data_IF_953102447178
#
_entry.id   IF_953102447178
#
_cell.length_a   1.000
_cell.length_b   1.000
_cell.length_c   1.000
_cell.angle_alpha   90.00
_cell.angle_beta   90.00
_cell.angle_gamma   90.00
#
_symmetry.space_group_name_H-M   'P 1'
#
loop_
_entity.id
_entity.type
_entity.pdbx_description
1 polymer ?
#
# COMPACT_ATOMS: atom_id res chain seq x y z
N UNK A 1 12.13 -36.34 -16.54
CA UNK A 1 13.78 -36.02 -16.10
C UNK A 1 13.57 -34.15 -15.32
N UNK A 2 13.37 -34.80 -14.05
CA UNK A 2 14.23 -33.65 -13.16
C UNK A 2 14.39 -34.23 -11.85
N UNK A 3 15.82 -34.04 -11.90
CA UNK A 3 16.95 -34.32 -10.76
C UNK A 3 17.22 -32.90 -10.98
N UNK A 4 16.09 -32.14 -10.09
CA UNK A 4 16.51 -30.93 -9.85
C UNK A 4 16.16 -30.84 -8.13
N UNK A 5 17.64 -30.69 -7.38
CA UNK A 5 17.41 -30.47 -5.91
C UNK A 5 15.99 -29.33 -6.11
N UNK A 6 15.43 -29.44 -4.36
CA UNK A 6 14.82 -28.34 -3.83
C UNK A 6 15.71 -26.73 -3.82
N UNK A 7 15.11 -25.99 -4.65
CA UNK A 7 15.39 -24.32 -4.38
C UNK A 7 16.43 -23.77 -3.81
N UNK A 8 17.15 -23.40 -3.85
CA UNK A 8 18.16 -22.58 -2.64
C UNK A 8 17.49 -21.87 -2.15
N UNK A 9 17.47 -21.63 -0.83
CA UNK A 9 17.06 -20.16 -0.19
C UNK A 9 18.11 -19.03 -0.41
N UNK A 10 18.02 -17.63 0.10
CA UNK A 10 18.97 -16.48 -0.22
C UNK A 10 20.00 -16.75 0.90
N UNK A 11 21.24 -16.74 0.28
CA UNK A 11 22.83 -16.48 2.07
C UNK A 11 21.90 -15.10 2.30
N UNK A 12 22.97 -15.61 3.65
CA UNK A 12 22.83 -14.28 4.29
C UNK A 12 23.21 -12.91 3.80
N UNK A 13 24.11 -13.18 2.54
CA UNK A 13 24.53 -11.82 2.13
C UNK A 13 23.48 -11.22 0.99
N UNK A 14 22.79 -12.38 0.60
CA UNK A 14 22.05 -11.95 -0.65
C UNK A 14 20.56 -11.62 0.03
N UNK A 15 20.27 -12.04 1.12
CA UNK A 15 19.14 -11.32 1.90
C UNK A 15 19.44 -9.99 2.47
N UNK A 16 20.66 -9.78 3.36
CA UNK A 16 21.08 -8.93 3.58
C UNK A 16 21.15 -7.78 2.50
N UNK A 17 21.03 -8.12 1.27
CA UNK A 17 21.09 -7.10 0.17
C UNK A 17 19.42 -6.69 0.02
N UNK A 18 18.79 -7.45 -0.13
CA UNK A 18 17.53 -7.21 -0.32
C UNK A 18 16.76 -6.71 0.83
N UNK A 19 17.15 -7.11 2.06
CA UNK A 19 16.25 -5.67 3.34
C UNK A 19 16.99 -4.59 2.88
N UNK A 20 18.31 -4.63 2.68
CA UNK A 20 18.99 -3.30 2.49
C UNK A 20 18.14 -2.44 1.52
N UNK A 21 17.74 -3.12 0.62
CA UNK A 21 16.76 -2.50 -0.84
C UNK A 21 15.19 -2.09 -0.26
N UNK A 22 14.73 -2.97 0.48
CA UNK A 22 13.62 -2.25 1.28
C UNK A 22 13.23 -1.50 1.75
N UNK A 23 14.62 -1.36 2.70
CA UNK A 23 14.49 -0.12 3.73
C UNK A 23 15.09 1.40 2.98
N UNK A 24 15.71 1.11 2.21
CA UNK A 24 16.15 2.23 1.10
C UNK A 24 14.63 2.50 0.49
N UNK A 25 13.76 1.80 0.27
CA UNK A 25 12.62 1.74 -0.41
C UNK A 25 11.75 2.92 0.19
N UNK A 26 11.65 2.31 1.82
CA UNK A 26 10.96 2.71 2.90
C UNK A 26 11.43 3.88 2.87
N UNK A 27 12.99 4.23 3.34
CA UNK A 27 13.42 5.83 3.51
C UNK A 27 13.04 6.94 2.55
N UNK A 28 12.96 6.52 1.01
CA UNK A 28 12.47 7.15 -0.12
C UNK A 28 11.33 7.74 0.14
N UNK A 29 10.26 6.86 0.47
CA UNK A 29 8.84 6.90 0.70
C UNK A 29 8.80 7.78 2.13
N UNK A 30 9.70 7.85 3.01
CA UNK A 30 9.45 8.92 4.03
C UNK A 30 9.89 10.42 3.43
N UNK A 31 10.92 10.17 2.72
CA UNK A 31 11.67 11.31 2.11
C UNK A 31 10.63 11.87 1.67
N UNK A 32 9.65 11.42 0.54
CA UNK A 32 8.84 12.29 -0.04
C UNK A 32 7.51 13.32 0.69
N UNK A 33 7.51 12.50 1.86
CA UNK A 33 6.60 12.79 2.96
C UNK A 33 6.91 14.03 3.65
N UNK A 34 8.27 13.81 3.98
CA UNK A 34 8.85 14.71 4.64
C UNK A 34 10.01 15.53 4.75
N UNK A 35 10.36 15.31 3.83
CA UNK A 35 12.17 15.62 3.26
C UNK A 35 12.32 16.41 2.23
N UNK A 36 12.89 17.73 2.13
CA UNK A 36 12.99 18.56 1.18
C UNK A 36 13.39 18.30 -0.37
N UNK A 37 13.84 18.95 -0.76
CA UNK A 37 14.83 18.60 -2.16
C UNK A 37 16.10 17.57 -2.36
N UNK A 38 16.57 17.84 -0.89
CA UNK A 38 18.05 17.27 -1.37
C UNK A 38 18.00 16.30 -0.53
N UNK A 39 17.10 15.95 0.67
CA UNK A 39 16.64 14.81 1.43
C UNK A 39 16.20 13.51 0.49
N UNK A 40 15.32 14.14 -0.31
CA UNK A 40 14.88 12.70 -1.51
C UNK A 40 15.34 12.83 -2.20
N UNK A 41 16.84 13.42 -2.96
CA UNK A 41 18.15 12.89 -3.77
C UNK A 41 18.70 12.37 -3.27
N UNK A 42 18.93 12.55 -1.78
CA UNK A 42 20.06 11.57 -1.23
C UNK A 42 19.06 9.77 -0.86
N UNK A 43 18.09 10.05 -0.53
CA UNK A 43 17.26 8.84 -0.33
C UNK A 43 17.27 8.17 -1.89
N UNK A 44 17.36 9.00 -2.93
CA UNK A 44 16.96 8.38 -4.13
C UNK A 44 18.16 7.49 -4.34
N UNK A 45 19.33 8.35 -4.00
CA UNK A 45 20.44 7.49 -4.84
C UNK A 45 21.03 6.49 -3.63
N UNK A 46 20.45 6.32 -2.45
CA UNK A 46 20.76 5.47 -1.25
C UNK A 46 19.79 4.04 -2.23
N UNK A 47 18.57 4.30 -2.36
CA UNK A 47 17.87 3.25 -3.34
C UNK A 47 18.33 2.37 -4.50
N UNK A 48 18.88 3.83 -5.03
CA UNK A 48 19.21 3.14 -6.29
C UNK A 48 20.87 2.71 -6.24
N UNK A 49 21.57 2.58 -4.99
CA UNK A 49 22.79 2.17 -4.77
C UNK A 49 22.38 0.94 -4.09
N UNK A 50 21.42 0.18 -3.52
CA UNK A 50 20.96 -0.72 -2.76
C UNK A 50 20.41 -1.80 -3.85
N UNK A 51 19.65 -0.74 -5.20
CA UNK A 51 19.26 -2.01 -6.02
C UNK A 51 20.35 -2.41 -7.27
N UNK A 52 21.39 -1.65 -6.89
CA UNK A 52 22.55 -2.02 -8.11
C UNK A 52 23.38 -3.03 -7.60
N UNK A 53 23.33 -3.25 -6.23
CA UNK A 53 23.70 -4.54 -5.31
C UNK A 53 23.06 -5.95 -5.42
N UNK A 54 21.85 -5.87 -5.87
CA UNK A 54 20.56 -6.55 -6.21
C UNK A 54 21.83 -7.71 -7.76
N UNK A 55 21.29 -9.08 -7.75
CA UNK A 55 21.49 -9.82 -8.55
C UNK A 55 20.25 -10.46 -9.00
N UNK A 56 19.02 -10.14 -10.31
CA UNK A 56 17.56 -10.80 -9.61
C UNK A 56 18.34 -11.41 -10.69
N UNK A 57 19.17 -12.10 -11.71
CA UNK A 57 19.12 -13.33 -12.18
C UNK A 57 19.86 -14.29 -11.78
N UNK A 58 20.21 -14.56 -10.64
CA UNK A 58 20.76 -15.38 -9.28
C UNK A 58 19.71 -15.79 -8.72
N UNK A 59 18.81 -14.75 -8.17
CA UNK A 59 18.38 -14.64 -6.91
C UNK A 59 16.64 -14.94 -7.41
N UNK A 60 16.34 -14.80 -8.10
CA UNK A 60 15.00 -14.57 -8.65
C UNK A 60 13.96 -15.70 -8.10
N UNK A 61 14.65 -16.98 -8.59
CA UNK A 61 14.53 -18.37 -7.91
C UNK A 61 15.13 -19.23 -7.11
N UNK A 62 15.93 -18.66 -6.44
CA UNK A 62 15.74 -19.02 -4.57
C UNK A 62 14.42 -18.38 -3.77
N UNK A 63 14.33 -19.05 -2.82
CA UNK A 63 13.51 -19.25 -1.74
C UNK A 63 13.42 -17.86 -0.96
N UNK A 64 12.75 -16.60 -0.83
CA UNK A 64 12.59 -15.18 -0.09
C UNK A 64 11.87 -15.76 1.17
N UNK A 65 12.04 -16.54 1.66
CA UNK A 65 11.50 -16.69 3.32
C UNK A 65 11.39 -14.96 3.84
N UNK A 66 10.28 -14.56 4.12
CA UNK A 66 10.31 -12.83 4.98
C UNK A 66 10.92 -13.03 6.06
N UNK A 67 11.74 -12.53 6.67
CA UNK A 67 12.13 -12.41 7.81
C UNK A 67 11.16 -12.39 9.19
N UNK A 68 10.52 -11.88 8.87
CA UNK A 68 9.01 -11.82 9.75
C UNK A 68 8.16 -12.69 9.97
N UNK A 69 8.70 -13.81 9.44
CA UNK A 69 7.70 -14.84 8.94
C UNK A 69 7.74 -15.73 10.61
N UNK A 70 7.76 -15.50 11.40
CA UNK A 70 7.95 -16.06 12.99
C UNK A 70 7.56 -17.48 12.94
N UNK A 71 6.93 -17.96 13.65
CA UNK A 71 6.24 -19.47 13.32
C UNK A 71 5.45 -20.01 12.11
N UNK A 72 5.20 -19.07 10.93
CA UNK A 72 4.85 -19.19 9.65
C UNK A 72 6.03 -19.62 9.08
N UNK A 73 7.43 -19.24 9.40
CA UNK A 73 8.80 -19.69 8.05
C UNK A 73 8.64 -20.82 7.22
N UNK A 74 7.97 -22.16 7.55
CA UNK A 74 7.49 -23.27 7.26
C UNK A 74 7.29 -23.35 6.79
N UNK A 75 6.12 -23.17 6.92
CA UNK A 75 4.48 -23.57 6.25
C UNK A 75 4.48 -22.16 4.70
N UNK A 76 5.00 -21.17 4.52
CA UNK A 76 5.45 -20.02 3.77
C UNK A 76 6.76 -20.43 3.27
N UNK A 77 7.42 -21.34 3.74
CA UNK A 77 8.47 -22.07 2.72
C UNK A 77 7.81 -23.34 1.50
N UNK A 78 7.02 -23.76 2.11
CA UNK A 78 6.07 -24.43 1.27
C UNK A 78 5.35 -23.82 0.21
N UNK A 79 4.65 -22.78 0.32
CA UNK A 79 3.97 -22.45 -0.43
C UNK A 79 4.90 -21.38 -1.37
N UNK A 80 6.12 -20.81 -1.06
CA UNK A 80 6.74 -20.54 -1.88
C UNK A 80 7.79 -21.48 -2.75
N UNK A 81 7.83 -22.76 -2.66
CA UNK A 81 8.08 -23.81 -2.93
C UNK A 81 6.79 -24.25 -4.36
N UNK A 82 5.69 -23.46 -4.62
CA UNK A 82 4.52 -23.60 -5.34
C UNK A 82 4.77 -22.66 -6.68
N UNK A 83 5.64 -21.94 -6.56
CA UNK A 83 5.52 -20.43 -7.47
C UNK A 83 7.10 -20.83 -8.43
N UNK A 84 6.53 -21.42 -9.46
CA UNK A 84 7.77 -21.72 -10.88
C UNK A 84 8.82 -20.95 -11.02
N UNK A 85 9.95 -21.39 -11.56
CA UNK A 85 10.50 -20.70 -12.32
C UNK A 85 10.64 -20.01 -12.93
N UNK A 86 10.67 -17.68 -13.07
CA UNK A 86 11.28 -17.19 -13.72
C UNK A 86 9.76 -16.27 -12.67
N UNK A 87 9.28 -16.80 -12.28
CA UNK A 87 7.96 -16.03 -11.30
C UNK A 87 8.32 -15.26 -10.26
N UNK A 88 9.59 -15.29 -9.85
CA UNK A 88 10.21 -15.01 -8.17
C UNK A 88 9.47 -15.52 -7.16
N UNK A 89 10.15 -15.78 -6.31
CA UNK A 89 10.01 -16.99 -5.13
C UNK A 89 9.72 -16.08 -3.70
N UNK A 90 8.72 -15.57 -3.83
CA UNK A 90 8.48 -14.21 -2.95
C UNK A 90 7.02 -14.46 -2.42
N UNK A 91 6.68 -14.17 -1.30
CA UNK A 91 5.10 -13.78 -0.52
C UNK A 91 5.74 -11.78 -0.20
N UNK A 92 4.60 -11.32 -1.08
CA UNK A 92 4.91 -9.84 -0.75
C UNK A 92 3.79 -8.69 0.47
N UNK A 93 3.56 -9.47 1.85
CA UNK A 93 2.37 -9.06 2.19
C UNK A 93 3.21 -9.05 3.82
N UNK A 94 2.36 -8.31 4.75
CA UNK A 94 2.83 -8.24 6.13
C UNK A 94 2.48 -9.56 6.79
N UNK A 95 2.90 -9.82 7.99
CA UNK A 95 2.77 -11.16 9.15
C UNK A 95 1.65 -11.22 9.59
N UNK A 96 0.93 -10.10 9.54
CA UNK A 96 -0.70 -10.01 10.37
C UNK A 96 -1.83 -11.51 9.04
N UNK A 97 -0.82 -11.40 7.85
CA UNK A 97 -1.74 -12.02 7.11
C UNK A 97 -1.31 -13.22 6.69
N UNK A 98 -0.10 -13.84 7.16
CA UNK A 98 0.56 -14.96 7.26
C UNK A 98 -0.51 -16.26 7.79
N UNK A 99 -1.15 -16.04 8.43
CA UNK A 99 -2.41 -16.98 8.80
C UNK A 99 -3.19 -17.61 8.28
N UNK A 100 -3.90 -16.57 7.52
CA UNK A 100 -4.73 -16.36 6.37
C UNK A 100 -4.52 -17.13 5.03
N UNK A 101 -2.86 -16.64 4.80
CA UNK A 101 -2.39 -17.37 3.56
C UNK A 101 -1.87 -18.73 3.41
N UNK A 102 -1.77 -19.13 4.77
CA UNK A 102 -1.14 -20.28 5.05
C UNK A 102 -2.47 -21.47 5.65
N UNK A 103 -3.21 -20.88 5.50
CA UNK A 103 -5.26 -21.90 5.56
C UNK A 103 -5.49 -21.77 4.25
N UNK A 104 -4.97 -21.06 3.57
CA UNK A 104 -5.57 -20.81 2.22
C UNK A 104 -4.91 -22.18 1.43
N UNK A 105 -3.70 -21.87 1.26
CA UNK A 105 -2.94 -22.78 0.64
C UNK A 105 -3.35 -24.49 1.13
N UNK A 106 -3.43 -24.51 2.32
CA UNK A 106 -3.70 -25.95 3.07
C UNK A 106 -5.00 -26.00 2.31
N UNK A 107 -6.13 -25.50 2.56
CA UNK A 107 -7.60 -25.74 1.38
C UNK A 107 -6.98 -25.79 0.31
N UNK A 108 -6.62 -25.16 -0.69
CA UNK A 108 -5.59 -25.27 -1.80
C UNK A 108 -5.58 -26.50 -2.61
N UNK A 109 -4.31 -27.03 -1.36
CA UNK A 109 -3.75 -28.24 -1.18
C UNK A 109 -4.32 -29.16 -1.35
N UNK A 110 -5.33 -29.20 -0.87
CA UNK A 110 -6.65 -30.52 -0.36
C UNK A 110 -7.50 -30.64 -0.99
N UNK A 111 -7.81 -29.68 -2.02
CA UNK A 111 -8.24 -30.03 -3.44
C UNK A 111 -7.00 -30.27 -4.53
N UNK A 112 -6.02 -29.78 -4.82
CA UNK A 112 -5.29 -30.18 -5.94
C UNK A 112 -4.19 -29.88 -5.47
N UNK A 113 -3.55 -31.31 -4.86
CA UNK A 113 -1.67 -31.06 -4.21
C UNK A 113 -1.05 -30.32 -5.29
N UNK A 114 -0.78 -30.35 -6.62
CA UNK A 114 -0.22 -29.74 -7.54
C UNK A 114 -0.43 -28.42 -8.42
N UNK A 115 -0.81 -27.93 -7.80
CA UNK A 115 -1.32 -26.44 -8.35
C UNK A 115 -0.41 -25.31 -7.75
N UNK A 116 0.03 -24.25 -8.93
CA UNK A 116 1.12 -23.10 -9.04
C UNK A 116 0.60 -22.21 -8.63
N UNK A 117 1.34 -21.58 -7.68
CA UNK A 117 1.08 -20.26 -7.30
C UNK A 117 2.14 -19.22 -8.09
N UNK A 118 1.33 -18.34 -8.43
CA UNK A 118 2.42 -17.21 -9.42
C UNK A 118 2.88 -16.46 -8.47
N UNK A 119 1.74 -15.45 -7.71
CA UNK A 119 2.02 -14.51 -7.00
C UNK A 119 1.08 -14.40 -5.87
N UNK A 120 1.60 -13.84 -4.74
CA UNK A 120 0.98 -13.63 -3.29
C UNK A 120 1.42 -12.17 -2.87
N UNK A 121 0.23 -11.14 -2.92
CA UNK A 121 1.06 -9.63 -2.73
C UNK A 121 -0.06 -8.94 -2.13
N UNK A 122 -0.16 -8.12 -1.54
CA UNK A 122 -1.01 -6.74 -1.27
C UNK A 122 -0.75 -6.15 -2.61
N UNK A 123 -2.33 -5.54 -2.55
CA UNK A 123 -2.59 -4.39 -3.65
C UNK A 123 -4.18 -4.22 -3.61
N UNK A 124 -3.59 -2.64 -3.22
CA UNK A 124 -4.91 -1.56 -2.77
C UNK A 124 -6.02 -2.30 -1.67
N UNK A 125 -4.72 -2.58 -0.19
CA UNK A 125 -5.46 -2.86 1.31
C UNK A 125 -5.54 -4.36 0.98
N UNK A 126 -5.68 -4.89 0.03
CA UNK A 126 -6.50 -6.58 -0.02
C UNK A 126 -5.38 -7.41 -0.62
N UNK A 127 -5.68 -8.66 -0.19
CA UNK A 127 -4.38 -9.82 -1.16
C UNK A 127 -4.98 -9.79 -2.26
N UNK A 128 -3.97 -10.19 -2.82
CA UNK A 128 -4.23 -10.94 -4.84
C UNK A 128 -2.99 -12.30 -4.70
N UNK A 129 -4.07 -13.44 -4.61
CA UNK A 129 -3.30 -14.65 -4.30
C UNK A 129 -2.96 -15.75 -6.00
N UNK A 130 -2.61 -15.54 -7.24
CA UNK A 130 -2.84 -15.71 -8.29
C UNK A 130 -1.71 -17.77 -8.06
N UNK A 131 -3.46 -18.09 -8.71
CA UNK A 131 -2.84 -19.66 -8.91
C UNK A 131 -3.41 -20.13 -10.52
N UNK A 132 -3.17 -21.37 -11.22
CA UNK A 132 -2.84 -22.07 -11.52
C UNK A 132 -3.19 -22.98 -11.27
N UNK A 133 -4.47 -24.21 -11.49
CA UNK A 133 -4.22 -25.92 -11.24
C UNK A 133 -4.66 -26.36 -13.04
N UNK A 134 -4.16 -27.32 -13.53
CA UNK A 134 -4.79 -28.30 -14.09
C UNK A 134 -6.25 -29.11 -14.24
N UNK A 135 -6.49 -28.90 -12.81
CA UNK A 135 -8.00 -29.35 -12.44
C UNK A 135 -9.27 -28.02 -13.02
N UNK A 136 -9.59 -27.32 -14.17
CA UNK A 136 -10.27 -26.68 -14.40
C UNK A 136 -11.29 -27.09 -13.83
N UNK A 137 -12.14 -28.05 -13.64
CA UNK A 137 -13.01 -28.46 -13.09
C UNK A 137 -13.70 -28.27 -11.47
N UNK A 138 -12.62 -28.10 -10.60
CA UNK A 138 -12.24 -27.87 -9.63
C UNK A 138 -11.57 -25.80 -9.62
N UNK A 139 -11.36 -25.19 -10.26
CA UNK A 139 -11.18 -24.13 -10.48
C UNK A 139 -11.88 -23.14 -10.12
N UNK A 140 -13.62 -23.20 -9.88
CA UNK A 140 -14.36 -22.36 -9.44
C UNK A 140 -14.94 -22.61 -7.85
N UNK A 141 -14.01 -23.70 -7.42
CA UNK A 141 -14.40 -24.20 -5.58
C UNK A 141 -12.86 -22.97 -5.00
N UNK A 142 -11.89 -23.65 -5.83
CA UNK A 142 -10.70 -22.67 -5.17
C UNK A 142 -10.89 -21.35 -5.30
N UNK A 143 -11.22 -20.80 -6.55
CA UNK A 143 -11.56 -19.18 -6.34
C UNK A 143 -12.40 -18.81 -5.46
N UNK A 144 -13.30 -19.65 -5.20
CA UNK A 144 -14.40 -19.16 -3.85
C UNK A 144 -13.36 -18.87 -2.68
N UNK A 145 -12.44 -19.76 -2.06
CA UNK A 145 -11.66 -19.83 -1.22
C UNK A 145 -10.88 -18.74 -1.20
N UNK A 146 -10.07 -18.69 -2.55
CA UNK A 146 -9.42 -17.52 -2.39
C UNK A 146 -10.14 -15.88 -2.40
N UNK A 147 -11.58 -16.08 -2.52
CA UNK A 147 -12.51 -14.67 -2.37
C UNK A 147 -12.36 -14.39 -1.22
N UNK A 148 -12.36 -15.52 -0.43
CA UNK A 148 -12.62 -16.06 1.24
C UNK A 148 -11.28 -15.53 1.88
N UNK A 149 -10.11 -15.44 1.60
CA UNK A 149 -8.94 -15.50 1.89
C UNK A 149 -9.14 -13.62 1.99
N UNK A 150 -9.06 -13.39 0.35
CA UNK A 150 -9.12 -11.60 0.00
C UNK A 150 -9.96 -10.97 0.94
N UNK A 151 -10.91 -11.69 1.21
CA UNK A 151 -12.09 -10.73 2.43
C UNK A 151 -11.55 -10.70 3.56
N UNK A 152 -11.22 -11.81 4.30
CA UNK A 152 -10.61 -11.82 5.60
C UNK A 152 -9.52 -10.47 5.72
N UNK A 153 -8.30 -10.97 4.54
CA UNK A 153 -7.63 -9.84 4.44
C UNK A 153 -7.75 -8.23 4.60
N UNK A 154 -8.44 -8.06 3.92
CA UNK A 154 -9.31 -6.77 3.63
C UNK A 154 -10.23 -6.42 4.90
N UNK A 155 -9.97 -6.75 5.84
CA UNK A 155 -10.63 -6.40 7.21
C UNK A 155 -9.96 -6.88 8.47
N UNK A 156 -8.62 -7.16 7.83
CA UNK A 156 -7.45 -8.08 8.79
C UNK A 156 -6.36 -6.88 9.04
N UNK A 157 -6.23 -6.55 9.72
CA UNK A 157 -4.70 -5.68 9.79
C UNK A 157 -3.31 -6.83 9.27
N UNK A 158 -2.75 -6.01 8.40
CA UNK A 158 -2.19 -6.35 7.67
C UNK A 158 -0.32 -6.90 8.53
N UNK A 159 -0.39 -6.00 9.49
CA UNK A 159 0.81 -5.95 10.07
C UNK A 159 0.56 -7.08 11.22
N UNK A 160 -0.49 -7.24 11.96
CA UNK A 160 -0.51 -7.80 13.32
C UNK A 160 -1.75 -9.10 13.30
N UNK A 161 -2.16 -9.09 12.51
CA UNK A 161 -3.59 -9.96 11.69
C UNK A 161 -4.90 -10.01 12.85
N UNK A 162 -5.04 -8.41 14.31
CA UNK A 162 -6.24 -7.98 14.41
C UNK A 162 -7.15 -7.65 13.28
N UNK A 163 -8.65 -7.64 14.16
CA UNK A 163 -9.13 -6.85 12.78
C UNK A 163 -8.92 -4.99 12.51
N UNK A 164 -8.81 -4.90 11.19
CA UNK A 164 -8.09 -3.70 10.87
C UNK A 164 -9.10 -2.85 9.75
N UNK A 165 -8.44 -1.56 9.48
CA UNK A 165 -9.62 -0.95 8.43
C UNK A 165 -8.71 -0.31 7.54
N UNK A 166 -9.69 0.29 6.39
CA UNK A 166 -9.23 0.77 5.03
C UNK A 166 -7.83 2.33 5.54
N UNK A 167 -7.02 2.28 5.62
CA UNK A 167 -5.98 3.45 6.01
C UNK A 167 -5.01 3.82 4.60
N UNK A 168 -4.81 5.33 4.15
CA UNK A 168 -3.80 5.18 3.81
C UNK A 168 -3.20 6.26 4.12
N UNK A 169 -1.59 6.37 3.61
CA UNK A 169 -0.85 7.27 4.01
C UNK A 169 -0.52 8.64 3.24
N UNK A 170 0.64 9.55 3.76
CA UNK A 170 0.19 10.82 2.71
C UNK A 170 0.88 10.04 1.09
N UNK A 171 1.71 9.64 1.00
CA UNK A 171 1.70 8.94 0.12
C UNK A 171 0.28 8.44 -0.82
N UNK A 172 -0.51 8.19 -0.68
CA UNK A 172 -1.95 7.61 -1.07
C UNK A 172 -1.58 6.14 -1.23
N UNK A 173 -0.60 5.23 -0.90
CA UNK A 173 -0.67 4.14 -0.33
C UNK A 173 -1.50 3.77 0.76
N UNK A 174 -2.61 2.80 0.36
CA UNK A 174 -3.78 2.08 0.90
C UNK A 174 -3.04 0.88 1.92
N UNK A 175 -3.74 0.69 2.60
CA UNK A 175 -3.23 -0.65 3.77
C UNK A 175 -4.24 -1.26 4.38
N UNK A 176 -4.86 -1.97 4.71
CA UNK A 176 -6.09 -2.69 6.19
C UNK A 176 -5.06 -2.93 7.27
N UNK A 177 -5.39 -1.70 8.21
CA UNK A 177 -4.25 -1.99 9.69
C UNK A 177 -5.55 -1.45 10.48
N UNK A 178 -5.34 -2.24 11.82
CA UNK A 178 -5.62 -1.58 12.78
C UNK A 178 -4.81 -0.18 13.32
N UNK A 179 -5.76 0.44 14.22
CA UNK A 179 -5.36 2.25 14.57
C UNK A 179 -3.92 1.97 14.88
N UNK A 180 -3.48 0.95 16.07
CA UNK A 180 -1.96 1.17 16.57
C UNK A 180 -1.34 1.22 15.27
N UNK A 181 -1.34 0.42 14.69
CA UNK A 181 -0.29 0.00 13.12
C UNK A 181 -0.30 0.88 12.51
N UNK A 182 -1.63 1.43 12.38
CA UNK A 182 -1.91 2.72 11.30
C UNK A 182 -0.70 4.22 11.66
N UNK A 183 -1.21 4.32 12.93
CA UNK A 183 -0.48 5.36 13.68
C UNK A 183 1.10 5.19 14.29
N UNK A 184 1.21 4.05 13.69
CA UNK A 184 2.84 3.72 13.76
C UNK A 184 3.33 3.92 12.92
N UNK A 185 2.76 3.22 11.70
CA UNK A 185 2.96 4.02 10.55
C UNK A 185 2.67 5.36 9.39
N UNK A 186 1.74 6.06 10.23
CA UNK A 186 1.38 7.50 9.70
C UNK A 186 0.34 7.03 8.26
N UNK A 187 -0.38 6.16 8.78
CA UNK A 187 -2.01 5.96 8.18
C UNK A 187 -2.75 7.14 8.81
N UNK A 188 -3.26 7.44 7.90
CA UNK A 188 -4.73 7.63 7.87
C UNK A 188 -5.87 7.06 7.72
N UNK A 189 -6.89 6.94 8.47
CA UNK A 189 -8.35 6.13 8.35
C UNK A 189 -9.34 6.85 7.20
N UNK A 190 -9.49 6.07 6.04
CA UNK A 190 -10.16 6.27 5.28
C UNK A 190 -11.94 6.25 5.96
N UNK A 191 -12.71 7.17 5.13
CA UNK A 191 -13.63 7.85 5.79
C UNK A 191 -14.11 8.49 7.20
N UNK A 192 -13.07 8.70 7.60
CA UNK A 192 -12.86 9.39 8.68
C UNK A 192 -13.52 10.85 8.80
N UNK A 193 -14.43 11.26 9.68
CA UNK A 193 -14.82 12.48 9.47
C UNK A 193 -14.08 13.57 10.38
N UNK A 194 -13.98 14.69 9.97
CA UNK A 194 -13.19 15.91 11.42
C UNK A 194 -14.47 17.33 11.30
N UNK A 195 -14.06 17.76 12.04
CA UNK A 195 -14.56 18.94 12.17
C UNK A 195 -13.88 20.12 11.50
N UNK A 196 -12.82 20.20 11.13
CA UNK A 196 -11.85 21.09 10.59
C UNK A 196 -10.75 20.05 10.11
N UNK A 197 -9.94 21.12 8.97
CA UNK A 197 -8.69 20.41 8.72
C UNK A 197 -8.00 21.58 9.08
N UNK A 198 -6.29 21.03 9.43
CA UNK A 198 -5.45 22.35 9.67
C UNK A 198 -4.08 22.33 9.17
N UNK A 199 -3.13 23.20 9.35
CA UNK A 199 -1.88 23.52 8.54
C UNK A 199 -1.09 22.17 8.34
N UNK A 200 -1.27 21.42 9.54
CA UNK A 200 -0.44 19.81 10.01
C UNK A 200 -1.02 18.59 9.13
N UNK A 201 -2.58 19.07 8.62
CA UNK A 201 -3.58 17.83 8.53
C UNK A 201 -2.66 17.83 7.05
N UNK A 202 -2.79 16.13 6.95
CA UNK A 202 -2.41 15.38 5.95
C UNK A 202 -2.97 14.38 5.56
N UNK A 203 -3.48 14.19 3.96
CA UNK A 203 -4.20 13.53 3.50
C UNK A 203 -5.14 13.72 2.20
N UNK A 204 -6.33 13.05 1.47
CA UNK A 204 -6.85 13.62 0.39
C UNK A 204 -8.12 13.66 1.42
N UNK A 205 -9.13 14.87 1.56
CA UNK A 205 -10.26 14.93 1.92
C UNK A 205 -11.01 15.59 1.08
N UNK A 206 -12.12 15.08 1.13
CA UNK A 206 -13.95 15.49 0.49
C UNK A 206 -14.23 16.47 1.61
N UNK A 207 -14.33 17.61 0.77
CA UNK A 207 -14.89 18.76 1.46
C UNK A 207 -16.70 18.82 1.11
N UNK A 208 -17.82 18.76 1.67
CA UNK A 208 -19.01 18.59 1.12
C UNK A 208 -19.48 20.11 1.44
N UNK A 209 -19.97 21.01 0.26
CA UNK A 209 -20.57 22.24 1.17
C UNK A 209 -22.25 21.65 0.53
N UNK A 210 -23.15 22.33 0.90
CA UNK A 210 -24.88 22.33 0.08
C UNK A 210 -24.93 21.86 -0.74
N UNK A 211 -24.18 22.62 -1.63
CA UNK A 211 -24.28 22.70 -3.14
C UNK A 211 -23.28 21.90 -4.12
N UNK A 212 -21.86 21.94 -3.21
CA UNK A 212 -20.90 21.21 -4.36
C UNK A 212 -19.58 20.27 -3.02
N UNK A 213 -18.65 19.79 -3.96
CA UNK A 213 -17.54 19.02 -3.40
C UNK A 213 -16.86 19.46 -3.60
N UNK A 214 -15.41 19.36 -2.81
CA UNK A 214 -14.30 19.83 -3.12
C UNK A 214 -13.45 18.47 -3.04
N UNK A 215 -12.39 18.38 -3.53
CA UNK A 215 -11.44 17.20 -3.28
C UNK A 215 -9.70 18.36 -2.87
N UNK A 216 -9.99 18.36 -1.51
CA UNK A 216 -8.22 18.94 -1.07
C UNK A 216 -7.39 18.33 -0.74
N UNK A 217 -6.02 17.73 -1.67
CA UNK A 217 -5.37 17.10 -1.45
C UNK A 217 -3.97 17.65 -0.84
N UNK A 218 -3.77 17.69 0.78
CA UNK A 218 -3.04 18.51 1.58
C UNK A 218 -1.28 17.76 1.29
N UNK A 219 -1.34 16.14 0.75
CA UNK A 219 -0.39 15.95 0.80
C UNK A 219 0.38 16.95 -0.71
N UNK A 220 -0.03 17.42 -1.30
CA UNK A 220 0.29 18.00 -2.55
C UNK A 220 0.24 19.24 -2.85
N UNK A 221 -0.53 19.85 -1.78
CA UNK A 221 -1.40 21.29 -1.52
C UNK A 221 -2.28 21.70 -3.19
N UNK A 222 -3.32 20.56 -3.26
CA UNK A 222 -3.91 20.89 -4.49
C UNK A 222 -5.41 20.71 -3.92
N UNK A 223 -6.36 22.07 -4.66
CA UNK A 223 -7.68 21.39 -4.50
C UNK A 223 -8.09 21.51 -6.22
N UNK A 224 -9.28 20.01 -6.19
CA UNK A 224 -10.32 19.78 -7.01
C UNK A 224 -11.53 20.65 -6.76
N UNK A 225 -12.35 21.16 -7.64
CA UNK A 225 -13.35 21.51 -7.86
C UNK A 225 -14.29 21.67 -8.97
N UNK A 226 -15.72 22.59 -8.61
CA UNK A 226 -16.32 21.98 -10.45
C UNK A 226 -15.78 22.57 -11.27
N UNK A 227 -14.73 23.59 -11.12
CA UNK A 227 -14.31 24.62 -12.64
C UNK A 227 -12.68 23.87 -12.83
N UNK A 228 -12.24 22.98 -12.35
CA UNK A 228 -11.32 22.45 -12.03
C UNK A 228 -10.34 22.27 -11.07
N UNK A 229 -9.25 21.73 -11.78
CA UNK A 229 -7.64 20.74 -10.58
C UNK A 229 -6.45 22.21 -10.25
N UNK A 230 -6.43 22.95 -9.30
CA UNK A 230 -5.60 24.17 -8.93
C UNK A 230 -4.49 23.86 -7.59
N UNK A 231 -3.82 24.18 -8.04
CA UNK A 231 -2.32 24.27 -6.90
C UNK A 231 -2.82 25.48 -5.64
N UNK A 232 -2.60 25.14 -4.69
CA UNK A 232 -3.18 26.17 -3.79
C UNK A 232 -1.97 26.54 -3.15
N UNK A 233 -1.66 27.92 -3.23
CA UNK A 233 -0.82 28.84 -2.72
C UNK A 233 -0.78 29.56 -1.45
N UNK A 234 -1.64 29.69 -0.82
CA UNK A 234 -2.05 29.74 0.73
C UNK A 234 -3.83 29.32 1.06
N UNK A 235 -3.72 29.44 2.21
CA UNK A 235 -5.21 29.05 2.60
C UNK A 235 -5.09 29.97 3.54
N UNK A 236 -6.50 30.80 3.86
CA UNK A 236 -6.41 32.39 4.99
C UNK A 236 -7.35 31.72 5.58
N UNK A 237 -8.46 30.69 5.39
CA UNK A 237 -9.36 30.21 5.83
C UNK A 237 -9.46 28.70 5.66
N UNK A 238 -9.18 27.76 6.37
CA UNK A 238 -9.17 26.69 6.88
C UNK A 238 -10.66 26.07 6.79
N UNK A 239 -10.53 24.74 6.22
CA UNK A 239 -11.86 24.02 5.95
C UNK A 239 -12.46 23.65 7.34
N UNK A 240 -13.48 24.11 7.89
CA UNK A 240 -14.61 23.76 9.36
C UNK A 240 -15.57 23.54 9.11
N UNK A 241 -16.49 22.51 9.44
CA UNK A 241 -17.56 21.98 9.54
C UNK A 241 -18.18 23.52 9.80
N UNK A 242 -19.50 23.82 9.37
CA UNK A 242 -20.55 25.13 9.75
C UNK A 242 -19.48 26.33 9.11
N UNK A 243 -18.33 26.31 8.67
CA UNK A 243 -18.02 27.29 7.93
C UNK A 243 -17.68 27.41 6.69
N UNK A 244 -16.98 28.33 6.22
CA UNK A 244 -16.81 28.41 4.70
C UNK A 244 -14.52 28.03 4.35
N UNK A 245 -14.31 27.65 3.47
CA UNK A 245 -12.75 27.68 3.85
C UNK A 245 -12.52 28.78 2.15
N UNK A 246 -11.24 29.51 2.34
CA UNK A 246 -10.83 30.60 1.47
C UNK A 246 -9.48 30.34 1.32
N UNK A 247 -9.04 30.05 -0.08
CA UNK A 247 -7.77 29.46 -0.54
C UNK A 247 -7.35 30.92 -1.82
N UNK A 248 -5.95 30.62 -1.71
CA UNK A 248 -5.58 31.63 -2.81
C UNK A 248 -4.86 29.89 -3.76
N UNK A 249 -4.87 30.19 -5.29
CA UNK A 249 -4.59 29.59 -6.01
C UNK A 249 -3.74 30.07 -7.03
N UNK A 250 -2.57 29.22 -7.89
CA UNK A 250 -1.99 29.38 -8.46
C UNK A 250 -2.63 29.39 -10.04
N UNK A 251 -2.72 30.95 -10.57
CA UNK A 251 -3.43 31.34 -11.87
C UNK A 251 -2.39 30.61 -12.80
N UNK A 252 -2.93 29.69 -14.02
CA UNK A 252 -2.44 28.85 -14.79
C UNK A 252 -1.76 30.09 -16.28
N UNK A 253 -2.23 31.45 -16.15
CA UNK A 253 -1.89 32.37 -17.01
C UNK A 253 -1.18 33.71 -15.95
N UNK A 254 0.46 33.28 -15.71
CA UNK A 254 1.65 34.26 -15.58
C UNK A 254 1.55 35.63 -15.25
N UNK A 255 0.59 36.37 -15.29
CA UNK A 255 0.00 37.66 -15.00
C UNK A 255 -1.06 38.18 -14.03
N UNK A 256 -0.58 38.47 -13.04
CA UNK A 256 -1.20 39.59 -12.24
C UNK A 256 -2.97 39.57 -11.54
N UNK A 257 -3.18 38.59 -10.72
CA UNK A 257 -4.12 38.95 -9.43
C UNK A 257 -3.78 37.64 -9.04
N UNK A 258 -4.34 37.68 -7.50
CA UNK A 258 -4.45 36.52 -6.75
C UNK A 258 -6.04 36.01 -6.86
N UNK A 259 -6.15 34.59 -7.12
CA UNK A 259 -6.88 34.30 -7.58
C UNK A 259 -7.86 33.43 -6.38
N UNK A 260 -8.86 33.42 -6.03
CA UNK A 260 -9.19 33.17 -5.15
C UNK A 260 -10.37 32.28 -5.21
N UNK A 261 -10.36 31.18 -4.72
CA UNK A 261 -11.42 29.89 -4.17
C UNK A 261 -12.14 29.82 -2.91
N UNK A 262 -13.44 30.10 -3.29
CA UNK A 262 -14.36 30.47 -1.63
C UNK A 262 -15.10 29.70 -2.10
N UNK A 263 -15.39 28.63 -0.84
CA UNK A 263 -16.56 27.57 -0.67
C UNK A 263 -17.73 28.19 -0.37
N UNK A 264 -19.15 27.28 -0.50
CA UNK A 264 -20.27 27.91 0.64
C UNK A 264 -19.89 26.73 1.80
N UNK A 265 -21.45 26.89 3.08
CA UNK A 265 -21.08 26.75 4.15
C UNK A 265 -20.92 24.80 4.06
N UNK A 266 -20.07 24.67 5.05
CA UNK A 266 -19.57 23.09 5.23
C UNK A 266 -20.57 21.86 5.60
N UNK A 267 -20.85 21.34 5.13
CA UNK A 267 -21.56 20.41 5.32
C UNK A 267 -20.90 19.23 6.06
N UNK A 268 -19.81 18.44 5.71
CA UNK A 268 -19.05 17.32 5.80
C UNK A 268 -17.53 17.60 5.58
N UNK A 269 -16.56 16.89 6.04
CA UNK A 269 -15.15 16.58 5.91
C UNK A 269 -14.88 15.10 6.17
N UNK A 270 -14.35 14.88 5.25
CA UNK A 270 -14.34 13.00 4.74
C UNK A 270 -12.41 12.57 4.54
N UNK A 271 -11.69 12.19 5.06
CA UNK A 271 -10.74 11.44 4.10
C UNK A 271 -11.18 10.31 3.65
N UNK A 272 -10.41 10.59 2.22
CA UNK A 272 -11.15 9.84 1.09
C UNK A 272 -9.55 9.42 0.41
N UNK A 273 -8.65 9.62 1.24
CA UNK A 273 -7.13 9.13 0.29
C UNK A 273 -5.95 9.80 1.55
#
# INVERSE_FOLDING_TARGET
MAIGGDPEELTEAERARYRAARAASSELGAAFESGDADERRAAAGQLLQAISRLDPKTTVDKLHIPDDAGEHADPLRRIILRIPDGWGRWISTGPGWYPIIVELDQQLAAIDPDYELHQCKEKFAGLRYYFSTARTELRAQMNSLVAAAEKRCASCCEECGVPGALHASPLSYLRTLCAACAIAGGYGLIGETVDALAPDTRGVWRVATQDRTYVVNLNRGELDGDEGRYRISRVDAWPAVGGVFRVVVEDGAGDGDDQWVVSGSISRIERIR
#
